data_IF_003298566938
#
_entry.id   IF_003298566938
#
_cell.length_a   1.000
_cell.length_b   1.000
_cell.length_c   1.000
_cell.angle_alpha   90.00
_cell.angle_beta   90.00
_cell.angle_gamma   90.00
#
_symmetry.space_group_name_H-M   'P 1'
#
loop_
_entity.id
_entity.type
_entity.pdbx_description
1 polymer ?
#
# COMPACT_ATOMS: atom_id res chain seq x y z
N UNK A 1 -17.91 -31.59 -14.41
CA UNK A 1 -19.16 -32.75 -14.33
C UNK A 1 -19.11 -33.59 -12.90
N UNK A 2 -19.51 -34.21 -11.91
CA UNK A 2 -19.47 -34.68 -10.81
C UNK A 2 -20.08 -36.04 -11.33
N UNK A 3 -19.89 -37.52 -11.15
CA UNK A 3 -20.92 -38.74 -10.50
C UNK A 3 -20.43 -39.38 -10.07
N UNK A 4 -21.45 -40.18 -9.33
CA UNK A 4 -20.81 -41.85 -7.97
C UNK A 4 -20.88 -42.75 -9.03
N UNK A 5 -21.53 -42.67 -10.63
CA UNK A 5 -21.61 -44.06 -11.03
C UNK A 5 -20.10 -44.23 -11.79
N UNK A 6 -18.97 -44.81 -11.02
CA UNK A 6 -17.63 -45.48 -11.70
C UNK A 6 -17.88 -46.98 -11.68
N UNK A 7 -16.90 -47.26 -13.17
CA UNK A 7 -16.58 -48.86 -13.34
C UNK A 7 -15.41 -49.11 -13.50
N UNK A 8 -14.89 -50.16 -12.80
CA UNK A 8 -13.55 -49.81 -12.95
C UNK A 8 -13.25 -51.40 -13.73
N UNK A 9 -12.06 -51.54 -14.44
CA UNK A 9 -11.21 -53.04 -15.10
C UNK A 9 -10.25 -53.27 -14.52
N UNK A 10 -9.50 -54.84 -14.87
CA UNK A 10 -8.59 -54.98 -14.56
C UNK A 10 -7.51 -54.68 -15.05
N UNK A 11 -6.31 -54.68 -14.35
CA UNK A 11 -4.99 -54.20 -15.19
C UNK A 11 -4.59 -55.08 -16.41
N UNK A 12 -4.42 -54.41 -17.51
CA UNK A 12 -3.52 -55.16 -18.72
C UNK A 12 -1.97 -54.27 -18.81
N UNK A 13 -1.72 -55.48 -19.55
CA UNK A 13 -0.23 -54.94 -19.80
C UNK A 13 -0.40 -53.98 -21.11
N UNK A 14 0.63 -52.78 -20.98
CA UNK A 14 0.56 -51.28 -21.99
C UNK A 14 0.87 -52.02 -23.25
N UNK A 15 0.90 -50.98 -24.07
CA UNK A 15 1.35 -51.89 -25.50
C UNK A 15 2.99 -51.01 -26.04
N UNK A 16 3.46 -50.39 -25.05
CA UNK A 16 4.80 -49.95 -25.24
C UNK A 16 6.12 -51.01 -25.84
N UNK A 17 6.38 -51.15 -27.12
CA UNK A 17 7.21 -51.93 -26.97
C UNK A 17 8.55 -51.91 -26.46
N UNK A 18 8.87 -50.92 -25.81
CA UNK A 18 10.30 -50.86 -25.21
C UNK A 18 10.98 -50.86 -23.67
N UNK A 19 9.43 -50.52 -23.11
CA UNK A 19 9.61 -51.20 -21.83
C UNK A 19 8.29 -51.23 -21.35
N UNK A 20 8.12 -52.20 -20.40
CA UNK A 20 7.19 -52.67 -19.70
C UNK A 20 6.41 -51.58 -18.97
N UNK A 21 4.69 -51.57 -19.16
CA UNK A 21 4.29 -50.43 -18.63
C UNK A 21 2.55 -51.01 -18.10
N UNK A 22 2.29 -50.93 -17.76
CA UNK A 22 0.25 -51.44 -17.45
C UNK A 22 -0.58 -50.13 -17.12
N UNK A 23 -1.49 -50.66 -17.62
CA UNK A 23 -2.67 -49.61 -18.13
C UNK A 23 -3.45 -49.79 -17.01
N UNK A 24 -4.19 -49.15 -16.59
CA UNK A 24 -5.52 -48.92 -15.81
C UNK A 24 -6.35 -48.41 -16.52
N UNK A 25 -7.75 -49.00 -16.68
CA UNK A 25 -8.74 -48.20 -17.54
C UNK A 25 -9.81 -48.51 -16.52
N UNK A 26 -11.07 -47.22 -16.48
CA UNK A 26 -11.75 -46.85 -15.19
C UNK A 26 -12.82 -46.21 -16.29
N UNK A 27 -14.52 -46.00 -15.79
CA UNK A 27 -15.89 -45.38 -16.32
C UNK A 27 -16.18 -44.05 -15.24
N UNK A 28 -16.37 -43.21 -15.84
CA UNK A 28 -17.15 -42.46 -14.68
C UNK A 28 -18.50 -41.90 -15.41
N UNK A 29 -19.40 -42.29 -14.89
CA UNK A 29 -20.69 -41.85 -15.63
C UNK A 29 -20.76 -42.63 -17.14
N UNK A 30 -20.32 -41.75 -18.50
CA UNK A 30 -20.63 -42.34 -19.26
C UNK A 30 -19.01 -42.41 -19.75
N UNK A 31 -17.96 -41.62 -19.53
CA UNK A 31 -17.04 -41.12 -19.93
C UNK A 31 -15.72 -42.28 -19.74
N UNK A 32 -15.09 -42.44 -20.71
CA UNK A 32 -13.56 -43.56 -20.29
C UNK A 32 -12.87 -43.03 -19.92
N UNK A 33 -11.88 -43.37 -18.84
CA UNK A 33 -10.27 -42.87 -18.39
C UNK A 33 -9.55 -43.85 -18.62
N UNK A 34 -8.32 -43.28 -18.97
CA UNK A 34 -7.17 -44.66 -18.59
C UNK A 34 -6.37 -44.29 -18.30
N UNK A 35 -5.04 -44.34 -17.14
CA UNK A 35 -3.77 -44.00 -16.84
C UNK A 35 -2.98 -45.43 -17.43
N UNK A 36 -1.45 -44.62 -17.78
CA UNK A 36 -0.80 -45.77 -17.98
C UNK A 36 0.74 -46.14 -16.76
N UNK A 37 1.29 -46.55 -16.10
CA UNK A 37 2.43 -46.47 -15.23
C UNK A 37 3.17 -47.56 -15.36
N UNK A 38 4.33 -47.47 -15.05
CA UNK A 38 5.60 -47.77 -16.13
C UNK A 38 6.14 -49.18 -14.94
N UNK A 39 5.40 -49.68 -13.66
CA UNK A 39 5.39 -50.68 -12.79
C UNK A 39 4.28 -50.86 -12.21
N UNK A 40 4.10 -52.17 -11.96
CA UNK A 40 2.87 -53.22 -11.66
C UNK A 40 2.57 -52.47 -10.09
N UNK A 41 2.95 -53.06 -9.18
CA UNK A 41 2.79 -52.06 -7.80
C UNK A 41 2.53 -50.72 -8.03
N UNK A 42 2.85 -49.99 -8.53
CA UNK A 42 2.28 -48.39 -8.95
C UNK A 42 0.64 -48.73 -9.89
N UNK A 43 0.52 -49.29 -10.04
CA UNK A 43 -0.53 -49.86 -11.10
C UNK A 43 -1.81 -49.90 -9.64
N UNK A 44 -1.51 -51.26 -9.40
CA UNK A 44 -2.43 -52.01 -8.20
C UNK A 44 -2.52 -50.90 -7.15
N UNK A 45 -2.15 -49.69 -6.72
CA UNK A 45 -1.44 -49.00 -5.99
C UNK A 45 -2.77 -48.28 -5.84
N UNK A 46 -2.91 -47.41 -7.46
CA UNK A 46 -3.49 -46.34 -7.87
C UNK A 46 -4.29 -46.84 -8.27
N UNK A 47 -5.23 -48.10 -8.59
CA UNK A 47 -6.40 -48.56 -9.02
C UNK A 47 -7.04 -49.24 -7.38
N UNK A 48 -6.41 -48.97 -6.40
CA UNK A 48 -7.02 -49.65 -4.75
C UNK A 48 -7.29 -48.13 -4.33
N UNK A 49 -6.64 -47.24 -5.06
CA UNK A 49 -6.65 -45.77 -4.35
C UNK A 49 -8.09 -45.35 -5.02
N UNK A 50 -8.19 -45.39 -6.34
CA UNK A 50 -9.72 -45.24 -6.97
C UNK A 50 -10.98 -46.05 -6.83
N UNK A 51 -10.41 -47.39 -6.32
CA UNK A 51 -11.41 -48.45 -5.59
C UNK A 51 -12.07 -47.41 -3.96
N UNK A 52 -11.19 -47.25 -3.35
CA UNK A 52 -10.83 -46.94 -1.66
C UNK A 52 -12.14 -45.69 -1.99
N UNK A 53 -11.93 -44.65 -2.86
CA UNK A 53 -12.59 -43.70 -3.05
C UNK A 53 -14.05 -43.95 -3.40
N UNK A 54 -14.28 -44.29 -4.19
CA UNK A 54 -15.49 -45.20 -4.57
C UNK A 54 -16.19 -45.63 -3.27
N UNK A 55 -15.53 -46.80 -2.40
CA UNK A 55 -16.67 -47.49 -1.47
C UNK A 55 -16.75 -46.04 0.15
N UNK A 56 -15.52 -45.13 -0.20
CA UNK A 56 -16.15 -43.89 0.46
C UNK A 56 -17.26 -43.30 0.44
N UNK A 57 -17.71 -43.17 -1.01
CA UNK A 57 -18.75 -41.90 -1.34
C UNK A 57 -18.13 -41.11 -1.81
N UNK A 58 -16.85 -41.17 -2.51
CA UNK A 58 -16.38 -40.39 -2.95
C UNK A 58 -17.13 -39.42 -4.74
N UNK A 59 -17.72 -38.08 -4.95
CA UNK A 59 -17.90 -38.07 -6.04
C UNK A 59 -16.18 -37.93 -7.15
N UNK A 60 -16.91 -38.40 -8.28
CA UNK A 60 -15.16 -38.60 -9.17
C UNK A 60 -15.73 -37.35 -10.62
N UNK A 61 -15.44 -36.46 -10.82
CA UNK A 61 -15.01 -35.78 -11.64
C UNK A 61 -15.14 -36.33 -13.48
N UNK A 62 -16.21 -36.08 -14.04
CA UNK A 62 -16.28 -36.80 -15.21
C UNK A 62 -15.25 -36.35 -16.29
N UNK A 63 -14.51 -35.26 -16.26
CA UNK A 63 -13.68 -34.78 -17.08
C UNK A 63 -12.72 -35.25 -16.98
N UNK A 64 -12.30 -35.88 -15.87
CA UNK A 64 -10.55 -36.15 -15.16
C UNK A 64 -10.74 -37.42 -14.72
N UNK A 65 -11.80 -37.80 -14.77
CA UNK A 65 -12.30 -38.99 -14.46
C UNK A 65 -11.37 -39.61 -12.66
N UNK A 66 -10.83 -38.41 -11.92
CA UNK A 66 -10.48 -38.88 -10.58
C UNK A 66 -11.27 -38.45 -9.36
N UNK A 67 -11.53 -39.12 -8.21
CA UNK A 67 -12.21 -38.31 -6.96
C UNK A 67 -11.57 -37.72 -6.49
N UNK A 68 -12.68 -36.27 -5.41
CA UNK A 68 -12.39 -35.05 -5.15
C UNK A 68 -11.01 -35.32 -4.65
N UNK A 69 -10.59 -36.36 -3.47
CA UNK A 69 -9.40 -36.30 -2.62
C UNK A 69 -8.13 -36.68 -3.46
N UNK A 70 -8.13 -37.46 -5.12
CA UNK A 70 -7.30 -37.68 -5.88
C UNK A 70 -7.33 -36.54 -6.67
N UNK A 71 -8.00 -35.81 -7.09
CA UNK A 71 -8.55 -34.54 -8.04
C UNK A 71 -7.36 -33.36 -7.14
N UNK A 72 -7.98 -33.16 -5.93
CA UNK A 72 -7.22 -32.52 -4.96
C UNK A 72 -5.66 -32.64 -5.00
N UNK A 73 -5.10 -33.90 -4.82
CA UNK A 73 -3.77 -34.57 -4.81
C UNK A 73 -3.54 -34.39 -6.36
N UNK A 74 -4.01 -34.81 -7.45
CA UNK A 74 -3.33 -34.40 -8.70
C UNK A 74 -3.61 -32.64 -9.68
N UNK A 75 -4.36 -31.89 -9.02
CA UNK A 75 -4.05 -30.72 -8.87
C UNK A 75 -2.70 -30.63 -8.37
N UNK A 76 -1.82 -30.30 -8.97
CA UNK A 76 -0.41 -29.38 -8.57
C UNK A 76 -0.58 -28.18 -7.41
N UNK A 77 -0.76 -28.24 -6.31
CA UNK A 77 -1.46 -27.46 -6.01
C UNK A 77 -1.24 -26.26 -6.87
N UNK A 78 -2.21 -24.66 -6.92
CA UNK A 78 -1.45 -23.97 -7.34
C UNK A 78 -0.38 -23.27 -7.09
N UNK A 79 0.48 -23.06 -8.24
CA UNK A 79 1.89 -22.42 -7.67
C UNK A 79 1.40 -20.84 -6.94
N UNK A 80 1.97 -20.81 -5.85
CA UNK A 80 2.48 -19.56 -5.05
C UNK A 80 2.34 -18.36 -5.80
N UNK A 81 3.19 -18.02 -6.67
CA UNK A 81 3.47 -17.00 -8.18
C UNK A 81 1.73 -16.81 -8.52
N UNK A 82 1.25 -18.16 -8.96
CA UNK A 82 -0.15 -17.70 -9.62
C UNK A 82 -1.07 -17.32 -8.74
N UNK A 83 -0.61 -17.63 -7.89
CA UNK A 83 -1.95 -17.49 -6.85
C UNK A 83 -1.60 -16.01 -6.03
N UNK A 84 -0.66 -15.72 -6.25
CA UNK A 84 -0.36 -14.08 -6.07
C UNK A 84 -0.95 -12.94 -7.38
N UNK A 85 -0.57 -13.39 -8.47
CA UNK A 85 -1.03 -12.61 -9.47
C UNK A 85 -2.45 -12.95 -9.49
N UNK A 86 -3.35 -13.73 -9.59
CA UNK A 86 -4.83 -14.01 -9.09
C UNK A 86 -5.39 -12.77 -8.03
N UNK A 87 -4.70 -12.80 -6.94
CA UNK A 87 -5.05 -12.08 -5.98
C UNK A 87 -4.80 -10.81 -6.22
N UNK A 88 -3.74 -10.43 -6.96
CA UNK A 88 -3.59 -8.78 -7.53
C UNK A 88 -4.61 -8.44 -8.47
N UNK A 89 -5.08 -9.33 -9.33
CA UNK A 89 -6.47 -8.84 -10.26
C UNK A 89 -7.67 -8.88 -10.16
N UNK A 90 -7.62 -9.81 -8.57
CA UNK A 90 -9.06 -9.73 -7.73
C UNK A 90 -8.47 -8.08 -7.03
N UNK A 91 -7.79 -7.37 -7.06
CA UNK A 91 -7.64 -6.63 -5.46
C UNK A 91 -7.48 -5.60 -6.94
N UNK A 92 -6.67 -5.57 -7.74
CA UNK A 92 -6.40 -4.16 -8.64
C UNK A 92 -7.78 -3.49 -9.12
N UNK A 93 -8.84 -3.44 -9.66
CA UNK A 93 -10.51 -2.86 -9.80
C UNK A 93 -10.36 -2.13 -8.46
N UNK A 94 -10.26 -2.39 -7.18
CA UNK A 94 -10.69 -1.80 -6.01
C UNK A 94 -9.33 -0.85 -5.41
N UNK A 95 -8.89 -1.15 -5.67
CA UNK A 95 -7.64 -0.68 -5.30
C UNK A 95 -6.78 1.08 -5.09
N UNK A 96 -6.81 1.71 -5.01
CA UNK A 96 -6.18 3.12 -4.86
C UNK A 96 -4.61 2.85 -5.56
N UNK A 97 -4.38 3.72 -6.51
CA UNK A 97 -2.73 3.88 -7.13
C UNK A 97 -1.91 3.01 -5.76
N UNK A 98 -1.51 4.14 -5.17
CA UNK A 98 -0.67 4.14 -3.65
C UNK A 98 -1.14 2.72 -3.00
N UNK A 99 -2.09 1.66 -3.08
CA UNK A 99 -2.45 1.12 -2.30
C UNK A 99 -1.96 -0.60 -3.45
N UNK A 100 -1.98 -0.31 -4.68
CA UNK A 100 -1.22 -1.33 -5.42
C UNK A 100 0.00 -1.14 -5.69
N UNK A 101 0.65 0.11 -5.58
CA UNK A 101 2.12 0.43 -5.53
C UNK A 101 2.59 -0.18 -3.98
N UNK A 102 1.70 -0.18 -3.21
CA UNK A 102 2.25 -0.97 -1.55
C UNK A 102 2.15 -2.53 -1.60
N UNK A 103 1.00 -2.74 -2.78
CA UNK A 103 0.61 -4.47 -2.37
C UNK A 103 1.87 -5.49 -3.42
N UNK A 104 2.23 -4.46 -4.73
CA UNK A 104 3.31 -4.65 -5.34
C UNK A 104 4.20 -4.83 -5.01
N UNK A 105 5.00 -4.29 -4.42
CA UNK A 105 5.87 -4.09 -3.11
C UNK A 105 6.26 -5.04 -2.46
N UNK A 106 5.07 -5.72 -1.40
CA UNK A 106 4.95 -6.65 -0.87
C UNK A 106 5.37 -7.81 -1.27
N UNK A 107 4.69 -8.07 -2.37
CA UNK A 107 4.47 -9.49 -3.15
C UNK A 107 5.67 -9.63 -4.20
N UNK A 108 6.47 -8.55 -4.84
CA UNK A 108 7.73 -8.67 -4.92
C UNK A 108 8.81 -9.23 -4.53
N UNK A 109 8.30 -8.81 -2.54
CA UNK A 109 8.93 -9.09 -1.46
C UNK A 109 8.64 -10.75 -0.90
N UNK A 110 7.78 -11.07 -1.09
CA UNK A 110 6.92 -12.03 -0.47
C UNK A 110 7.48 -13.32 -1.46
N UNK A 111 6.88 -13.52 -2.73
CA UNK A 111 6.90 -14.55 -3.62
C UNK A 111 7.85 -15.06 -3.96
N UNK A 112 9.26 -14.37 -3.87
CA UNK A 112 10.89 -15.07 -4.07
C UNK A 112 11.23 -15.83 -2.39
N UNK A 113 10.55 -15.54 -1.52
CA UNK A 113 10.65 -16.74 -0.24
C UNK A 113 10.28 -17.66 -0.28
N UNK A 114 9.29 -17.92 -1.22
CA UNK A 114 8.54 -19.26 -1.33
C UNK A 114 9.07 -19.43 -2.43
N UNK A 115 9.88 -20.71 -2.60
CA UNK A 115 10.84 -21.23 -3.55
C UNK A 115 11.12 -22.43 -3.46
N UNK A 116 10.88 -23.67 -4.04
CA UNK A 116 11.74 -24.23 -4.01
C UNK A 116 13.03 -25.14 -4.31
N UNK A 117 13.92 -23.75 -5.51
CA UNK A 117 15.22 -24.23 -5.48
C UNK A 117 15.80 -22.63 -5.04
N UNK A 118 17.25 -22.82 -5.57
CA UNK A 118 17.94 -21.24 -5.42
C UNK A 118 18.21 -20.58 -6.53
N UNK A 119 18.10 -19.14 -6.68
CA UNK A 119 18.28 -18.49 -7.61
C UNK A 119 19.44 -19.00 -8.36
N UNK A 120 19.68 -18.77 -9.53
CA UNK A 120 20.93 -19.58 -10.48
C UNK A 120 21.71 -18.33 -10.58
N UNK A 121 23.23 -18.45 -10.04
CA UNK A 121 24.42 -17.28 -10.47
C UNK A 121 23.96 -16.18 -11.18
N UNK A 122 23.97 -14.72 -10.82
CA UNK A 122 24.07 -13.79 -11.39
C UNK A 122 22.60 -13.60 -11.40
N UNK A 123 21.64 -14.15 -10.80
CA UNK A 123 20.16 -13.44 -10.44
C UNK A 123 20.21 -13.42 -9.15
N UNK A 124 20.02 -11.86 -9.01
CA UNK A 124 20.07 -11.53 -7.73
C UNK A 124 18.41 -10.43 -7.19
N UNK A 125 18.36 -10.37 -6.16
CA UNK A 125 17.02 -10.18 -5.75
C UNK A 125 16.60 -9.30 -6.17
N UNK A 126 17.53 -7.83 -6.49
CA UNK A 126 16.68 -7.01 -7.34
C UNK A 126 16.47 -7.44 -8.89
N UNK A 127 16.92 -8.44 -9.65
CA UNK A 127 16.30 -8.86 -10.38
C UNK A 127 15.39 -9.38 -10.49
N UNK A 128 15.33 -10.16 -9.56
CA UNK A 128 13.81 -11.23 -9.21
C UNK A 128 12.27 -10.03 -8.61
N UNK A 129 12.91 -8.75 -7.86
CA UNK A 129 12.15 -7.89 -7.49
C UNK A 129 11.16 -7.23 -8.69
N UNK A 130 12.46 -6.65 -9.82
CA UNK A 130 12.39 -5.62 -10.74
C UNK A 130 11.41 -6.95 -11.71
N UNK A 131 11.74 -8.03 -12.14
CA UNK A 131 10.99 -8.79 -12.76
C UNK A 131 9.27 -8.56 -12.42
N UNK A 132 9.11 -9.45 -11.00
CA UNK A 132 7.77 -9.02 -10.71
C UNK A 132 7.23 -7.49 -10.44
N UNK A 133 8.18 -6.70 -9.94
CA UNK A 133 7.16 -5.16 -10.07
C UNK A 133 6.90 -4.50 -10.75
N UNK A 134 7.59 -4.94 -12.16
CA UNK A 134 7.60 -4.43 -13.46
C UNK A 134 6.73 -4.60 -15.03
N UNK A 135 6.89 -6.26 -14.51
CA UNK A 135 6.31 -7.78 -15.81
C UNK A 135 5.29 -7.99 -15.16
N UNK A 136 5.38 -8.78 -14.16
CA UNK A 136 4.68 -10.04 -13.46
C UNK A 136 3.34 -9.62 -12.73
N UNK A 137 3.27 -8.43 -11.63
CA UNK A 137 2.67 -8.57 -11.15
C UNK A 137 1.95 -6.92 -11.33
N UNK A 138 2.40 -6.63 -12.78
CA UNK A 138 1.35 -5.48 -13.35
C UNK A 138 0.35 -5.76 -14.14
N UNK A 139 -0.57 -5.32 -14.33
CA UNK A 139 -1.48 -6.48 -15.30
C UNK A 139 -1.31 -5.95 -16.62
N UNK A 140 -1.38 -4.72 -16.87
CA UNK A 140 -1.11 -3.68 -18.24
C UNK A 140 0.45 -4.18 -18.56
N UNK A 141 1.18 -4.39 -17.94
CA UNK A 141 2.85 -4.70 -18.36
C UNK A 141 3.02 -6.69 -18.75
N UNK A 142 2.01 -7.00 -18.54
CA UNK A 142 1.82 -9.01 -18.91
C UNK A 142 1.91 -9.07 -20.24
N UNK A 143 1.40 -8.21 -21.26
CA UNK A 143 1.38 -8.31 -22.42
C UNK A 143 2.78 -7.53 -23.05
N UNK A 144 3.39 -7.00 -22.07
CA UNK A 144 4.73 -6.37 -22.82
C UNK A 144 6.14 -7.60 -23.18
N UNK A 145 6.63 -7.88 -23.74
CA UNK A 145 7.76 -8.26 -23.99
C UNK A 145 8.85 -8.09 -23.12
N UNK A 146 9.30 -8.85 -22.15
CA UNK A 146 10.15 -8.37 -21.38
C UNK A 146 11.86 -8.48 -21.85
N UNK A 147 12.88 -7.59 -21.24
CA UNK A 147 13.98 -8.07 -21.39
C UNK A 147 14.72 -9.29 -21.33
N UNK A 148 15.67 -9.92 -21.87
CA UNK A 148 16.13 -11.27 -21.51
C UNK A 148 16.32 -11.72 -20.40
N UNK A 149 17.04 -11.02 -19.62
CA UNK A 149 17.41 -11.24 -18.40
C UNK A 149 16.18 -11.30 -17.61
N UNK A 150 15.12 -10.13 -17.75
CA UNK A 150 13.75 -10.67 -17.18
C UNK A 150 13.03 -11.74 -17.12
N UNK A 151 13.22 -11.65 -18.39
CA UNK A 151 12.29 -13.00 -19.08
C UNK A 151 13.14 -14.70 -18.54
N UNK A 152 14.17 -14.74 -18.11
CA UNK A 152 14.56 -15.30 -18.01
C UNK A 152 14.31 -15.57 -16.02
N UNK A 153 14.55 -14.49 -15.59
CA UNK A 153 14.07 -14.46 -13.89
C UNK A 153 12.59 -14.76 -13.46
N UNK A 154 11.68 -14.42 -14.61
CA UNK A 154 10.29 -14.97 -14.90
C UNK A 154 9.64 -16.54 -15.12
N UNK A 155 10.44 -16.92 -15.94
CA UNK A 155 10.47 -18.47 -16.07
C UNK A 155 11.13 -19.30 -15.09
N UNK A 156 12.21 -18.52 -14.30
CA UNK A 156 13.02 -19.37 -13.28
C UNK A 156 11.86 -19.26 -11.91
N UNK A 157 11.26 -18.27 -11.87
CA UNK A 157 10.08 -18.44 -10.85
C UNK A 157 9.03 -19.03 -10.89
N UNK A 158 8.33 -19.19 -12.30
CA UNK A 158 7.43 -19.81 -12.74
C UNK A 158 7.83 -21.90 -12.17
N UNK A 159 8.90 -22.06 -12.36
CA UNK A 159 9.50 -23.37 -12.25
C UNK A 159 9.57 -23.52 -10.69
N UNK A 160 10.28 -22.70 -10.18
CA UNK A 160 11.03 -22.87 -8.89
C UNK A 160 10.13 -22.35 -7.81
N UNK A 161 8.61 -21.68 -7.83
CA UNK A 161 7.30 -21.64 -6.95
C UNK A 161 6.88 -22.69 -6.33
N UNK A 162 6.59 -22.53 -5.47
CA UNK A 162 6.20 -23.91 -4.28
C UNK A 162 4.72 -23.68 -5.31
N UNK A 163 3.77 -25.15 -4.01
CA UNK A 163 2.45 -24.93 -4.37
C UNK A 163 1.60 -23.99 -3.02
N UNK A 164 1.02 -23.75 -3.28
CA UNK A 164 -0.19 -22.58 -2.18
C UNK A 164 -0.46 -23.84 -0.55
N UNK A 165 -0.12 -24.56 -0.89
CA UNK A 165 0.03 -25.59 0.33
C UNK A 165 0.99 -25.98 0.93
N UNK A 166 2.49 -25.24 0.56
CA UNK A 166 3.55 -25.12 0.93
C UNK A 166 3.71 -24.10 2.26
N UNK A 167 3.12 -23.10 1.92
CA UNK A 167 3.20 -21.83 2.32
C UNK A 167 2.40 -21.94 3.40
N UNK A 168 1.70 -23.03 3.79
CA UNK A 168 1.35 -23.15 5.60
C UNK A 168 2.21 -24.12 6.56
N UNK A 169 3.31 -24.44 5.83
CA UNK A 169 4.57 -25.04 6.52
C UNK A 169 5.21 -23.61 7.37
N UNK A 170 5.26 -24.05 8.37
CA UNK A 170 5.90 -23.01 9.17
C UNK A 170 7.33 -22.25 8.98
N UNK A 171 8.37 -23.35 8.84
CA UNK A 171 9.57 -22.92 7.49
C UNK A 171 9.09 -22.17 6.71
N UNK A 172 8.26 -21.87 5.31
CA UNK A 172 8.31 -21.35 4.62
C UNK A 172 7.69 -19.62 4.94
N UNK A 173 6.73 -19.85 5.71
CA UNK A 173 6.27 -18.49 6.61
C UNK A 173 7.30 -18.06 7.44
N UNK A 174 8.10 -18.63 7.89
CA UNK A 174 9.48 -17.92 8.60
C UNK A 174 10.02 -17.08 7.67
N UNK A 175 10.51 -17.75 6.53
CA UNK A 175 11.45 -17.11 5.30
C UNK A 175 10.81 -15.74 4.77
N UNK A 176 9.52 -15.92 4.74
CA UNK A 176 8.56 -14.58 4.38
C UNK A 176 8.68 -13.73 5.60
N UNK A 177 8.44 -13.80 6.49
CA UNK A 177 8.86 -13.13 7.58
C UNK A 177 10.10 -12.76 8.00
N UNK A 178 11.29 -13.14 7.90
CA UNK A 178 12.65 -13.18 7.93
C UNK A 178 12.61 -12.04 6.13
N UNK A 179 12.37 -12.41 4.89
CA UNK A 179 11.93 -11.73 3.89
C UNK A 179 12.25 -10.31 3.73
N UNK A 180 10.75 -9.97 5.11
CA UNK A 180 10.29 -8.78 5.00
C UNK A 180 10.57 -7.63 5.59
N UNK A 181 11.76 -8.60 7.04
CA UNK A 181 12.48 -7.85 8.01
C UNK A 181 13.77 -7.23 7.58
N UNK A 182 13.86 -7.50 6.73
CA UNK A 182 15.38 -6.65 5.87
C UNK A 182 15.16 -5.90 4.66
N UNK A 183 15.53 -5.04 4.65
CA UNK A 183 15.74 -3.84 2.70
C UNK A 183 16.18 -4.66 1.84
N UNK A 184 16.50 -4.08 0.85
CA UNK A 184 17.15 -4.81 -0.75
C UNK A 184 18.62 -4.72 -0.39
N UNK A 185 18.93 -3.87 0.37
CA UNK A 185 20.48 -3.71 0.70
C UNK A 185 20.94 -4.96 2.25
N UNK A 186 20.29 -5.22 2.50
CA UNK A 186 20.04 -5.98 3.80
C UNK A 186 19.75 -5.92 5.14
N UNK A 187 19.85 -4.07 5.00
CA UNK A 187 19.80 -3.50 6.27
C UNK A 187 18.42 -4.00 7.08
N UNK A 188 18.42 -3.93 8.54
CA UNK A 188 16.56 -3.91 9.19
C UNK A 188 15.59 -2.95 8.54
N UNK A 189 14.39 -3.24 8.29
CA UNK A 189 13.59 -2.89 8.01
C UNK A 189 12.84 -1.98 8.48
N UNK A 190 12.26 -0.79 8.91
CA UNK A 190 11.38 -0.43 9.62
C UNK A 190 10.23 -0.76 10.00
N UNK A 191 9.60 -0.89 11.57
CA UNK A 191 8.73 -1.58 12.01
C UNK A 191 7.57 -0.89 11.09
N UNK A 192 7.39 -0.05 10.63
CA UNK A 192 6.22 0.00 9.72
C UNK A 192 6.02 -0.47 8.22
N UNK A 193 7.50 -0.31 7.93
CA UNK A 193 7.09 -0.93 6.68
C UNK A 193 7.28 -2.82 6.36
N UNK A 194 7.60 -3.53 7.37
CA UNK A 194 7.31 -4.64 8.54
C UNK A 194 6.06 -5.11 8.10
N UNK A 195 5.03 -3.81 9.13
CA UNK A 195 3.97 -4.16 9.55
C UNK A 195 3.14 -3.93 8.05
N UNK A 196 3.60 -3.24 6.91
CA UNK A 196 2.48 -3.05 6.03
C UNK A 196 2.94 -4.56 5.10
N UNK A 197 3.88 -4.77 4.90
CA UNK A 197 4.10 -6.38 3.86
C UNK A 197 3.94 -7.22 4.66
N UNK A 198 4.18 -7.26 6.17
CA UNK A 198 3.03 -8.58 6.99
C UNK A 198 1.51 -8.79 6.68
N UNK A 199 0.57 -7.32 6.56
CA UNK A 199 -0.60 -7.05 6.54
C UNK A 199 -0.55 -7.72 5.16
N UNK A 200 0.08 -6.93 4.00
CA UNK A 200 -0.54 -8.15 2.79
C UNK A 200 -0.12 -9.34 2.99
N UNK A 201 0.88 -10.13 3.62
CA UNK A 201 0.76 -11.59 3.35
C UNK A 201 -0.39 -11.75 4.12
N UNK A 202 -0.49 -11.24 5.41
CA UNK A 202 -1.97 -12.34 5.97
C UNK A 202 -3.06 -11.91 4.93
N UNK A 203 -3.56 -10.75 4.33
CA UNK A 203 -4.52 -10.80 3.46
C UNK A 203 -4.62 -11.90 2.20
N UNK A 204 -3.37 -12.27 1.93
CA UNK A 204 -2.86 -13.69 0.83
C UNK A 204 -3.52 -14.51 1.12
N UNK A 205 -2.98 -14.71 2.88
CA UNK A 205 -3.24 -16.04 3.31
C UNK A 205 -4.82 -16.09 3.71
N UNK A 206 -5.55 -15.40 3.78
CA UNK A 206 -6.78 -15.02 4.40
C UNK A 206 -7.49 -15.30 2.57
N UNK A 207 -6.74 -14.67 2.06
CA UNK A 207 -7.75 -15.31 0.59
C UNK A 207 -7.78 -16.39 0.22
N UNK A 208 -6.76 -17.14 0.42
CA UNK A 208 -5.94 -18.64 0.49
C UNK A 208 -6.87 -19.23 0.84
N UNK A 209 -7.25 -19.15 2.25
CA UNK A 209 -8.37 -19.87 3.17
C UNK A 209 -9.69 -20.01 2.35
N UNK A 210 -10.11 -18.66 2.29
CA UNK A 210 -11.56 -18.51 1.47
C UNK A 210 -11.57 -19.45 0.46
N UNK A 211 -10.14 -19.44 -0.21
CA UNK A 211 -10.36 -20.50 -1.60
C UNK A 211 -10.25 -21.88 -1.44
N UNK A 212 -10.28 -21.99 0.34
CA UNK A 212 -9.90 -23.63 0.52
C UNK A 212 -8.75 -23.55 0.29
N UNK A 213 -7.65 -23.15 -0.88
CA UNK A 213 -5.93 -23.38 -0.99
C UNK A 213 -5.24 -23.82 0.26
N UNK A 214 -5.80 -23.31 1.45
CA UNK A 214 -5.33 -23.87 2.79
C UNK A 214 -6.20 -24.11 3.86
N UNK A 215 -6.33 -24.66 4.62
CA UNK A 215 -6.87 -25.21 5.66
C UNK A 215 -7.20 -24.40 6.59
N UNK A 216 -6.36 -23.60 7.29
CA UNK A 216 -6.57 -22.68 8.24
C UNK A 216 -5.45 -21.72 7.97
N UNK A 217 -5.53 -20.59 8.61
CA UNK A 217 -4.52 -19.21 8.14
C UNK A 217 -2.97 -19.64 9.22
N UNK A 218 -1.87 -20.05 9.09
CA UNK A 218 -1.03 -20.65 9.65
C UNK A 218 0.10 -19.54 10.35
N UNK A 219 -0.20 -18.26 10.17
CA UNK A 219 0.05 -17.31 10.67
C UNK A 219 -0.41 -17.18 12.33
N UNK A 220 -1.46 -17.83 12.65
CA UNK A 220 -1.75 -17.73 13.70
C UNK A 220 -1.10 -18.23 14.97
N UNK A 221 -0.55 -19.52 14.25
CA UNK A 221 0.21 -20.76 15.19
C UNK A 221 1.87 -20.36 15.09
N UNK A 222 2.20 -19.20 14.37
CA UNK A 222 3.47 -19.13 14.70
C UNK A 222 3.92 -17.92 15.67
N UNK A 223 4.90 -18.50 16.66
CA UNK A 223 5.46 -17.43 17.59
C UNK A 223 6.44 -16.33 16.70
N UNK A 224 5.70 -15.26 16.30
CA UNK A 224 6.57 -14.49 15.75
C UNK A 224 5.79 -13.04 16.50
N UNK A 225 6.54 -11.81 16.68
CA UNK A 225 6.47 -10.46 17.17
C UNK A 225 6.23 -9.72 16.18
N UNK A 226 5.69 -8.88 16.12
CA UNK A 226 5.78 -8.09 15.05
C UNK A 226 6.39 -6.99 16.15
N UNK A 227 7.71 -6.06 15.35
CA UNK A 227 8.09 -4.38 15.77
C UNK A 227 7.36 -3.93 16.49
N UNK A 228 7.10 -3.25 17.34
CA UNK A 228 6.26 -1.99 17.97
C UNK A 228 6.34 -1.26 16.89
N UNK A 229 5.61 -0.59 16.27
CA UNK A 229 4.80 0.79 15.61
C UNK A 229 4.82 2.07 16.87
N UNK A 230 5.83 3.11 16.88
CA UNK A 230 5.25 4.22 17.33
C UNK A 230 4.23 5.09 16.56
N UNK A 231 3.07 5.25 16.45
CA UNK A 231 2.01 6.04 16.39
C UNK A 231 1.60 7.43 16.44
N UNK A 232 2.58 7.71 17.70
CA UNK A 232 2.33 8.87 18.54
C UNK A 232 3.29 10.05 17.72
N UNK A 233 3.10 11.03 17.16
CA UNK A 233 3.99 12.33 16.76
C UNK A 233 4.74 12.36 18.09
N UNK A 234 6.51 12.40 17.69
CA UNK A 234 7.22 12.84 18.01
C UNK A 234 7.24 14.65 18.30
N UNK A 235 7.51 15.02 19.14
CA UNK A 235 7.42 16.24 19.64
C UNK A 235 8.87 17.32 19.26
N UNK A 236 9.58 16.20 19.47
CA UNK A 236 10.72 16.83 18.23
C UNK A 236 11.06 17.55 16.76
N UNK A 237 9.52 16.95 16.12
CA UNK A 237 9.65 17.59 14.92
C UNK A 237 8.66 18.64 14.87
N UNK A 238 7.71 18.99 15.84
CA UNK A 238 6.91 19.97 15.93
C UNK A 238 7.17 21.72 15.66
N UNK A 239 7.29 22.25 15.18
CA UNK A 239 7.83 23.54 15.60
C UNK A 239 6.97 24.76 15.89
N UNK A 240 7.40 25.88 16.75
CA UNK A 240 6.80 26.66 17.30
C UNK A 240 5.98 27.37 16.54
N UNK A 241 4.85 28.14 16.62
CA UNK A 241 4.30 29.74 15.73
C UNK A 241 5.29 30.44 15.09
N UNK A 242 5.94 30.82 15.95
CA UNK A 242 7.46 31.62 15.57
C UNK A 242 8.08 30.83 14.36
N UNK A 243 8.89 29.98 14.70
CA UNK A 243 9.58 29.05 13.84
C UNK A 243 8.96 28.59 12.55
N UNK A 244 7.71 28.22 12.73
CA UNK A 244 6.56 28.02 11.57
C UNK A 244 6.90 29.49 10.21
N UNK A 245 6.53 30.27 10.67
CA UNK A 245 6.47 31.54 10.38
C UNK A 245 8.23 31.90 9.54
N UNK A 246 9.14 31.82 10.50
CA UNK A 246 10.73 32.03 10.01
C UNK A 246 10.45 30.67 8.51
N UNK A 247 10.26 29.30 8.74
CA UNK A 247 10.52 28.92 7.63
C UNK A 247 9.40 28.53 6.46
N UNK A 248 8.09 29.73 6.55
CA UNK A 248 7.40 30.08 5.95
C UNK A 248 8.18 31.18 4.99
N UNK A 249 8.61 31.86 5.75
CA UNK A 249 9.47 33.07 4.91
C UNK A 249 11.00 32.78 4.56
N UNK A 250 11.42 31.94 4.55
CA UNK A 250 12.54 31.06 4.26
C UNK A 250 12.13 30.62 3.11
N UNK A 251 10.88 29.67 2.79
CA UNK A 251 10.64 29.11 1.81
C UNK A 251 10.83 30.22 0.45
N UNK A 252 10.29 31.60 0.70
CA UNK A 252 10.32 32.46 -0.19
C UNK A 252 11.45 33.15 -0.94
N UNK A 253 12.64 32.78 -0.30
CA UNK A 253 13.85 32.95 -0.52
C UNK A 253 14.56 31.58 -1.58
N UNK A 254 13.67 30.44 -1.45
CA UNK A 254 14.54 29.36 -1.77
C UNK A 254 14.06 29.36 -3.80
N UNK A 255 15.27 29.34 -4.69
CA UNK A 255 15.19 29.28 -5.66
C UNK A 255 15.34 30.55 -6.40
N UNK A 256 15.91 31.75 -6.22
CA UNK A 256 16.16 33.31 -6.38
C UNK A 256 16.95 33.35 -7.42
N UNK A 257 18.07 31.99 -7.20
CA UNK A 257 18.90 32.32 -8.67
C UNK A 257 18.34 32.05 -9.97
N UNK A 258 17.26 31.99 -10.45
CA UNK A 258 16.52 32.21 -11.37
C UNK A 258 15.91 33.69 -11.42
N UNK A 259 16.52 34.85 -12.57
CA UNK A 259 15.89 36.20 -12.69
C UNK A 259 14.24 36.18 -12.85
N UNK A 260 13.55 36.51 -11.83
CA UNK A 260 12.54 37.15 -12.13
C UNK A 260 11.38 36.77 -11.44
N UNK A 261 10.42 37.74 -10.81
CA UNK A 261 9.89 37.48 -9.58
C UNK A 261 8.91 35.70 -9.09
N UNK A 262 9.29 34.81 -10.29
CA UNK A 262 8.59 33.64 -9.71
C UNK A 262 9.62 32.38 -9.28
N UNK A 263 10.12 32.33 -8.49
CA UNK A 263 11.12 31.44 -7.90
C UNK A 263 10.32 30.49 -7.55
N UNK A 264 10.85 29.76 -6.99
CA UNK A 264 10.13 28.18 -7.05
C UNK A 264 9.45 28.36 -5.48
N UNK A 265 10.14 28.70 -5.05
CA UNK A 265 10.07 29.16 -3.21
C UNK A 265 8.50 29.53 -2.79
N UNK A 266 8.38 30.49 -4.03
CA UNK A 266 7.35 32.21 -3.58
C UNK A 266 6.19 31.79 -3.94
N UNK A 267 5.90 30.57 -5.58
CA UNK A 267 4.76 29.82 -5.36
C UNK A 267 4.61 28.40 -4.45
N UNK A 268 5.33 28.02 -4.02
CA UNK A 268 4.93 26.81 -2.95
C UNK A 268 4.96 27.65 -1.82
N UNK A 269 5.16 28.68 -1.23
CA UNK A 269 5.00 29.38 0.02
C UNK A 269 3.44 29.16 0.69
N UNK A 270 2.06 29.73 -0.06
CA UNK A 270 1.07 29.09 -0.23
C UNK A 270 0.89 27.71 0.05
N UNK A 271 1.23 27.02 -0.35
CA UNK A 271 0.75 25.55 -0.25
C UNK A 271 1.49 25.07 1.44
N UNK A 272 2.84 25.63 1.83
CA UNK A 272 3.07 25.21 3.39
C UNK A 272 2.19 26.18 4.14
N UNK A 273 1.68 27.13 4.15
CA UNK A 273 0.85 27.71 4.97
C UNK A 273 -0.64 27.27 4.71
N UNK A 274 -0.80 26.75 3.81
CA UNK A 274 -2.20 25.36 4.01
C UNK A 274 -2.44 24.33 4.68
N UNK A 275 -0.58 23.98 4.55
CA UNK A 275 -0.14 22.84 5.52
C UNK A 275 -0.40 23.18 6.79
N UNK A 276 0.02 24.46 7.12
CA UNK A 276 0.43 25.05 8.82
C UNK A 276 -0.70 25.35 9.43
N UNK A 277 -1.56 26.40 8.55
CA UNK A 277 -2.19 27.28 9.54
C UNK A 277 -4.04 26.33 9.11
N UNK A 278 -3.98 25.72 8.00
CA UNK A 278 -5.15 24.46 7.49
C UNK A 278 -5.25 23.33 7.92
N UNK A 279 -3.88 22.86 8.67
CA UNK A 279 -3.74 21.23 8.74
C UNK A 279 -3.67 20.37 7.78
N UNK A 280 -3.87 21.09 6.29
CA UNK A 280 -4.37 19.98 5.07
C UNK A 280 -3.15 19.08 4.74
N UNK A 281 -3.48 18.31 4.17
CA UNK A 281 -2.54 16.97 3.68
C UNK A 281 -2.00 17.39 2.55
N UNK A 282 -0.63 16.98 1.93
CA UNK A 282 0.04 17.90 1.09
C UNK A 282 -1.02 17.61 -0.42
N UNK A 283 -1.25 16.20 -0.57
CA UNK A 283 -2.34 15.87 -1.82
C UNK A 283 -3.64 16.46 -1.42
N UNK A 284 -4.65 17.07 -0.74
CA UNK A 284 -4.86 18.09 -0.35
C UNK A 284 -5.19 19.73 -0.79
N UNK A 285 -3.45 20.03 -0.16
CA UNK A 285 -3.21 21.34 -0.44
C UNK A 285 -3.18 21.69 -2.38
N UNK A 286 -2.62 20.44 -2.74
CA UNK A 286 -2.14 20.08 -4.25
C UNK A 286 -3.79 20.30 -4.99
N UNK A 287 -4.77 19.87 -4.42
CA UNK A 287 -5.81 19.81 -5.49
C UNK A 287 -6.95 20.76 -4.77
N UNK A 288 -6.47 21.98 -3.99
CA UNK A 288 -7.25 22.77 -3.49
C UNK A 288 -7.58 24.30 -5.27
N UNK A 289 -8.98 23.94 -5.23
CA UNK A 289 -8.82 24.95 -6.58
C UNK A 289 -9.57 26.48 -6.18
N UNK A 290 -9.90 27.54 -6.58
CA UNK A 290 -10.46 28.88 -6.49
C UNK A 290 -11.37 29.18 -5.70
N UNK A 291 -12.46 27.90 -6.39
CA UNK A 291 -13.71 28.18 -5.98
C UNK A 291 -14.45 27.52 -4.48
N UNK A 292 -12.87 26.10 -4.47
CA UNK A 292 -13.03 26.04 -2.77
C UNK A 292 -12.54 26.47 -1.61
N UNK A 293 -12.35 28.09 -1.67
CA UNK A 293 -11.64 29.12 -1.14
C UNK A 293 -12.55 30.43 -0.89
N UNK A 294 -13.31 30.37 0.47
CA UNK A 294 -14.29 31.88 0.46
C UNK A 294 -13.03 32.77 1.50
N UNK A 295 -12.00 33.90 0.63
CA UNK A 295 -11.32 34.44 0.85
C UNK A 295 -11.72 35.89 1.41
N UNK A 296 -12.58 36.49 2.20
CA UNK A 296 -13.21 37.71 2.91
C UNK A 296 -11.98 38.87 2.86
N UNK A 297 -12.36 39.58 2.29
CA UNK A 297 -11.63 41.09 2.75
C UNK A 297 -10.74 41.13 4.33
N UNK A 298 -11.77 40.78 5.39
CA UNK A 298 -11.47 40.72 6.79
C UNK A 298 -12.11 39.85 7.41
N UNK A 299 -10.94 39.46 8.48
CA UNK A 299 -11.59 38.56 9.25
C UNK A 299 -11.37 36.83 8.69
N UNK A 300 -12.09 35.95 9.46
CA UNK A 300 -11.39 34.31 9.15
C UNK A 300 -12.27 34.06 7.60
N UNK A 301 -11.70 33.13 6.75
CA UNK A 301 -11.87 32.56 5.85
C UNK A 301 -12.28 30.99 6.06
N UNK A 302 -12.49 30.31 4.66
CA UNK A 302 -13.41 29.13 4.62
C UNK A 302 -12.26 28.48 3.86
N UNK A 303 -12.01 27.08 3.93
CA UNK A 303 -11.55 25.80 2.93
C UNK A 303 -12.79 24.88 2.75
N UNK A 304 -13.48 24.54 1.56
CA UNK A 304 -14.50 23.55 1.39
C UNK A 304 -13.26 22.32 0.98
N UNK A 305 -13.15 21.36 1.32
CA UNK A 305 -12.18 20.38 0.62
C UNK A 305 -12.89 19.27 0.31
N UNK A 306 -12.94 19.46 -1.30
CA UNK A 306 -14.07 17.98 -1.21
C UNK A 306 -12.65 16.75 -2.03
N UNK A 307 -11.67 16.84 -2.98
CA UNK A 307 -10.62 15.86 -3.14
C UNK A 307 -9.49 16.29 -2.52
N UNK A 308 -8.63 15.11 -2.96
CA UNK A 308 -7.38 15.10 -2.88
C UNK A 308 -6.42 14.46 -4.06
N UNK A 309 -5.38 15.24 -4.37
CA UNK A 309 -4.90 14.67 -5.40
C UNK A 309 -3.15 14.52 -5.14
N UNK A 310 -3.08 13.20 -4.57
CA UNK A 310 -1.56 12.82 -4.76
C UNK A 310 -1.02 12.02 -5.65
N UNK A 311 0.38 12.89 -5.71
CA UNK A 311 1.28 12.32 -6.79
C UNK A 311 1.49 10.59 -6.33
N UNK A 312 1.25 9.52 -7.37
CA UNK A 312 0.93 8.51 -7.74
C UNK A 312 2.21 7.76 -9.10
N UNK A 313 2.82 6.62 -9.25
CA UNK A 313 3.61 6.40 -10.16
C UNK A 313 2.57 6.12 -11.12
N UNK A 314 2.73 6.44 -12.27
CA UNK A 314 1.84 6.80 -13.40
C UNK A 314 1.41 4.85 -14.29
N UNK A 315 2.24 4.20 -13.57
CA UNK A 315 2.04 2.73 -13.67
C UNK A 315 1.05 1.95 -12.84
N UNK A 316 0.67 2.57 -12.08
CA UNK A 316 -0.38 2.02 -10.89
C UNK A 316 -1.57 2.98 -11.56
N UNK A 317 -1.71 3.78 -11.98
CA UNK A 317 -3.01 4.55 -12.48
C UNK A 317 -3.52 3.53 -13.62
N UNK A 318 -5.11 3.97 -14.17
CA UNK A 318 -5.66 3.15 -15.22
C UNK A 318 -5.37 4.20 -15.86
N UNK A 319 -5.09 5.28 -15.90
CA UNK A 319 -5.15 6.55 -16.91
C UNK A 319 -3.58 7.09 -17.07
N UNK A 320 -2.61 6.60 -17.06
CA UNK A 320 -1.37 6.92 -17.21
C UNK A 320 -1.10 8.15 -16.22
N UNK A 321 -2.04 8.74 -15.38
CA UNK A 321 -1.80 10.30 -14.96
C UNK A 321 -0.72 10.03 -13.61
N UNK A 322 0.19 10.81 -13.49
CA UNK A 322 0.86 11.08 -12.56
C UNK A 322 -0.13 11.48 -11.07
N UNK A 323 -0.38 11.95 -11.02
CA UNK A 323 -1.52 12.28 -9.96
C UNK A 323 -3.40 11.04 -9.96
N UNK A 324 -3.44 11.21 -9.14
CA UNK A 324 -4.78 10.02 -8.44
C UNK A 324 -5.56 10.94 -7.76
N UNK A 325 -6.56 11.54 -8.44
CA UNK A 325 -7.58 12.85 -8.23
C UNK A 325 -9.02 11.87 -7.46
N UNK A 326 -9.26 11.34 -6.42
CA UNK A 326 -10.08 11.28 -5.54
C UNK A 326 -10.59 12.10 -4.03
N UNK A 327 -11.42 11.28 -3.92
CA UNK A 327 -12.37 11.57 -2.69
C UNK A 327 -11.18 12.11 -1.16
N UNK A 328 -11.73 12.78 -0.17
CA UNK A 328 -11.06 12.41 0.86
C UNK A 328 -10.92 11.37 1.17
N UNK A 329 -9.57 11.04 2.41
CA UNK A 329 -9.08 9.47 2.83
C UNK A 329 -10.23 9.80 4.17
N UNK A 330 -10.58 8.46 3.95
CA UNK A 330 -11.64 7.80 4.48
C UNK A 330 -13.22 8.50 5.13
N UNK A 331 -13.61 8.75 3.84
CA UNK A 331 -15.00 9.90 3.63
C UNK A 331 -15.63 8.99 2.75
N UNK A 332 -16.70 8.94 2.44
CA UNK A 332 -17.62 8.84 1.27
C UNK A 332 -17.43 10.06 0.17
N UNK A 333 -17.13 9.52 -0.88
CA UNK A 333 -16.94 10.22 -1.98
C UNK A 333 -17.68 11.89 -2.28
N UNK A 334 -18.70 11.78 -1.65
CA UNK A 334 -19.68 13.16 -1.62
C UNK A 334 -19.19 13.99 -0.43
N UNK A 335 -18.78 13.43 0.40
CA UNK A 335 -18.01 14.00 1.67
C UNK A 335 -17.36 15.20 1.69
N UNK A 336 -17.74 16.30 2.05
CA UNK A 336 -17.13 17.82 1.86
C UNK A 336 -16.26 17.77 3.79
N UNK A 337 -15.51 18.18 3.31
CA UNK A 337 -14.98 19.36 4.72
C UNK A 337 -14.62 20.34 4.72
N UNK A 338 -15.11 21.42 5.96
CA UNK A 338 -15.24 22.93 6.33
C UNK A 338 -13.65 22.82 6.95
N UNK A 339 -12.71 23.85 6.77
CA UNK A 339 -11.63 24.27 7.60
C UNK A 339 -11.92 25.48 7.93
N UNK A 340 -11.91 26.12 8.85
CA UNK A 340 -11.84 27.77 8.91
C UNK A 340 -10.24 28.13 8.57
N UNK A 341 -10.32 29.04 8.36
CA UNK A 341 -8.95 29.71 7.81
C UNK A 341 -8.83 31.42 8.84
N UNK A 342 -7.19 31.00 9.31
CA UNK A 342 -7.12 32.68 9.80
C UNK A 342 -6.83 33.59 9.22
N UNK A 343 -7.06 35.04 9.24
CA UNK A 343 -6.56 36.09 8.21
C UNK A 343 -5.79 36.10 8.07
N UNK A 344 -4.29 35.60 8.12
CA UNK A 344 -3.03 35.43 7.84
C UNK A 344 -2.94 34.37 6.91
N UNK A 345 -3.86 33.21 6.93
CA UNK A 345 -3.81 32.51 5.59
C UNK A 345 -4.64 32.91 4.09
N UNK A 346 -5.79 33.95 4.99
CA UNK A 346 -6.13 34.75 4.26
C UNK A 346 -5.94 35.53 3.21
N UNK A 347 -5.08 36.13 4.02
CA UNK A 347 -4.38 37.44 3.15
C UNK A 347 -3.37 36.44 2.10
N UNK A 348 -2.30 35.34 2.51
CA UNK A 348 -1.17 34.94 1.81
C UNK A 348 -2.11 34.30 0.75
N UNK A 349 -3.27 33.53 0.77
CA UNK A 349 -3.83 32.88 -0.33
C UNK A 349 -4.32 34.16 -1.38
N UNK A 350 -4.55 34.88 -0.93
CA UNK A 350 -5.68 36.21 -1.82
C UNK A 350 -4.21 36.91 -2.83
N UNK A 351 -2.78 37.31 -1.57
CA UNK A 351 -1.90 37.59 -2.48
C UNK A 351 -1.34 36.38 -3.46
N UNK A 352 -1.05 35.47 -3.14
CA UNK A 352 -0.59 34.08 -3.98
C UNK A 352 -1.79 34.12 -5.52
N UNK A 353 -3.05 34.32 -5.21
CA UNK A 353 -3.42 34.29 -6.41
C UNK A 353 -3.65 35.33 -7.37
N UNK A 354 -3.39 36.34 -6.73
CA UNK A 354 -3.10 37.72 -7.57
C UNK A 354 -2.27 37.88 -7.97
N UNK A 355 -0.80 37.02 -7.60
CA UNK A 355 0.82 37.07 -8.37
C UNK A 355 0.80 35.95 -9.23
N UNK A 356 0.26 35.06 -8.61
CA UNK A 356 0.66 33.70 -9.58
C UNK A 356 -0.58 33.40 -10.36
N UNK A 357 -1.85 34.24 -10.35
CA UNK A 357 -3.08 33.62 -10.63
C UNK A 357 -3.69 32.47 -10.31
N UNK A 358 -4.05 31.57 -11.20
CA UNK A 358 -4.69 30.01 -10.75
C UNK A 358 -4.55 29.32 -12.55
N UNK A 359 -4.29 27.68 -12.06
CA UNK A 359 -4.22 26.86 -13.71
C UNK A 359 -5.73 26.83 -14.06
N UNK A 360 -5.54 26.48 -15.09
CA UNK A 360 -6.61 26.23 -16.39
C UNK A 360 -8.04 25.80 -15.98
N UNK A 361 -7.20 24.55 -14.84
CA UNK A 361 -8.30 23.90 -14.06
C UNK A 361 -9.04 24.13 -12.74
N UNK A 362 -8.64 25.79 -12.79
CA UNK A 362 -8.86 26.24 -11.19
C UNK A 362 -8.25 25.82 -9.75
N UNK A 363 -7.09 25.37 -9.83
CA UNK A 363 -5.96 24.98 -9.34
C UNK A 363 -5.33 26.35 -8.66
N UNK A 364 -5.40 26.10 -7.36
CA UNK A 364 -4.11 27.17 -6.66
C UNK A 364 -2.66 26.87 -7.17
N UNK A 365 -2.40 25.91 -7.36
CA UNK A 365 -1.02 25.27 -7.13
C UNK A 365 -1.13 24.56 -8.48
N UNK A 366 0.14 25.15 -9.04
CA UNK A 366 1.08 24.83 -10.54
C UNK A 366 2.37 25.28 -10.67
N UNK A 367 2.92 24.37 -11.30
CA UNK A 367 4.11 25.10 -11.89
C UNK A 367 4.21 26.02 -12.51
N UNK A 368 5.57 27.01 -13.01
CA UNK A 368 5.72 27.61 -14.17
C UNK A 368 4.80 27.75 -15.17
N UNK A 369 5.45 26.16 -15.43
CA UNK A 369 4.32 25.64 -16.79
C UNK A 369 2.67 25.59 -16.86
N UNK A 370 2.01 25.72 -16.04
CA UNK A 370 0.52 25.10 -15.10
C UNK A 370 0.85 23.70 -14.79
N UNK A 371 1.52 22.91 -14.93
CA UNK A 371 1.27 21.67 -14.85
C UNK A 371 1.08 21.38 -13.20
N UNK A 372 0.40 20.04 -12.61
CA UNK A 372 0.59 19.46 -11.17
C UNK A 372 2.22 19.83 -10.45
N UNK A 373 2.21 20.40 -9.49
CA UNK A 373 3.20 20.68 -8.75
C UNK A 373 3.62 19.14 -8.23
N UNK A 374 4.78 18.31 -8.41
CA UNK A 374 5.61 17.23 -8.24
C UNK A 374 5.82 17.52 -6.42
N UNK A 375 5.71 16.29 -5.80
CA UNK A 375 6.05 16.07 -4.56
C UNK A 375 7.48 16.08 -4.48
N UNK A 376 8.43 15.81 -5.29
CA UNK A 376 9.95 16.10 -5.30
C UNK A 376 10.23 17.55 -5.32
N UNK A 377 9.74 18.28 -5.96
CA UNK A 377 9.97 20.41 -6.02
C UNK A 377 9.39 20.52 -4.54
N UNK A 378 8.02 20.17 -3.81
CA UNK A 378 7.82 20.12 -2.62
C UNK A 378 9.07 19.31 -1.58
N UNK A 379 9.38 18.43 -1.74
CA UNK A 379 10.52 18.17 -0.92
C UNK A 379 11.57 18.94 -0.70
N UNK A 380 12.26 18.93 -1.74
CA UNK A 380 13.51 19.77 -2.23
C UNK A 380 13.00 21.18 -1.52
N UNK A 381 12.52 21.95 -2.29
CA UNK A 381 12.54 23.30 -1.62
C UNK A 381 12.08 23.50 0.21
N UNK A 382 11.26 22.66 0.92
CA UNK A 382 11.56 22.60 2.18
C UNK A 382 12.64 22.33 2.94
N UNK A 383 13.57 21.38 2.15
CA UNK A 383 14.69 20.91 2.63
C UNK A 383 15.53 22.32 2.29
N UNK A 384 16.09 22.99 1.43
CA UNK A 384 16.38 24.36 1.20
C UNK A 384 15.78 24.96 2.41
N UNK A 385 14.46 25.58 2.30
CA UNK A 385 14.60 26.59 3.76
C UNK A 385 14.51 26.35 4.96
N UNK A 386 14.52 25.20 4.89
CA UNK A 386 14.84 24.41 6.62
C UNK A 386 16.33 24.85 6.73
N UNK A 387 17.62 24.95 5.73
CA UNK A 387 18.78 25.34 5.94
C UNK A 387 18.86 26.71 5.55
N UNK A 388 17.70 27.04 5.82
CA UNK A 388 18.05 28.73 5.44
C UNK A 388 17.73 29.33 6.63
N UNK A 389 16.44 28.85 7.66
CA UNK A 389 15.46 29.30 8.57
C UNK A 389 16.02 28.74 10.30
N UNK A 390 17.00 27.72 9.68
CA UNK A 390 16.82 27.01 11.08
C UNK A 390 18.46 26.46 11.32
N UNK A 391 19.09 27.05 12.67
CA UNK A 391 20.31 27.12 12.93
C UNK A 391 20.75 25.36 12.36
N UNK A 392 22.50 25.02 12.33
CA UNK A 392 22.69 23.74 11.88
C UNK A 392 22.25 22.65 12.63
N UNK A 393 22.78 22.54 13.73
CA UNK A 393 22.23 22.23 14.51
C UNK A 393 21.03 21.46 14.69
N UNK A 394 19.43 22.35 14.90
CA UNK A 394 18.03 22.37 14.10
C UNK A 394 18.13 21.53 13.15
N UNK A 395 18.77 22.27 12.06
CA UNK A 395 18.64 21.40 10.76
C UNK A 395 19.21 20.30 10.29
N UNK A 396 20.31 19.77 11.08
CA UNK A 396 20.63 18.34 11.58
C UNK A 396 19.77 17.22 12.43
N UNK A 397 18.52 18.15 12.94
CA UNK A 397 17.77 17.20 13.61
C UNK A 397 16.12 17.23 12.75
N UNK A 398 15.20 16.25 13.84
CA UNK A 398 14.32 15.36 12.90
C UNK A 398 13.37 17.46 12.72
N UNK A 399 13.39 18.23 13.45
CA UNK A 399 12.89 19.62 13.83
C UNK A 399 12.24 19.84 12.08
N UNK A 400 11.11 20.21 12.21
CA UNK A 400 10.21 20.08 11.00
C UNK A 400 10.85 19.31 10.12
N UNK A 401 11.23 17.89 9.97
CA UNK A 401 12.61 16.94 8.66
C UNK A 401 11.15 16.65 7.40
N UNK A 402 10.23 17.24 7.44
CA UNK A 402 9.39 17.11 6.44
C UNK A 402 8.17 17.94 6.20
N UNK A 403 7.52 18.25 4.87
CA UNK A 403 6.25 19.48 4.77
C UNK A 403 5.30 19.13 5.69
N UNK A 404 5.04 17.35 5.54
CA UNK A 404 4.15 17.18 6.90
C UNK A 404 3.71 17.31 8.16
N UNK A 405 5.25 17.86 8.82
CA UNK A 405 5.20 18.18 9.68
C UNK A 405 5.02 19.14 10.21
N UNK A 406 4.42 20.26 9.02
CA UNK A 406 3.60 21.31 9.54
C UNK A 406 2.45 21.16 9.50
N UNK A 407 1.63 20.31 9.35
CA UNK A 407 0.43 19.78 9.56
C UNK A 407 0.18 18.85 11.02
N UNK A 408 1.29 18.76 11.57
CA UNK A 408 1.48 17.97 13.17
C UNK A 408 1.85 19.30 14.29
N UNK A 409 1.95 20.45 13.61
CA UNK A 409 2.74 21.57 14.38
C UNK A 409 1.04 22.15 13.85
N UNK A 410 0.37 22.16 13.08
CA UNK A 410 -1.01 22.82 13.19
C UNK A 410 -1.94 21.94 14.23
N UNK A 411 -2.10 20.70 14.33
CA UNK A 411 -2.85 20.21 14.90
C UNK A 411 -2.65 20.13 16.86
N UNK A 412 -1.32 20.13 16.50
CA UNK A 412 -0.08 20.31 17.96
C UNK A 412 -0.79 22.00 18.42
N UNK A 413 -0.87 22.72 18.14
CA UNK A 413 -1.22 24.07 17.98
C UNK A 413 -2.61 24.52 18.58
N UNK A 414 -3.38 23.76 17.64
CA UNK A 414 -5.33 23.49 17.79
C UNK A 414 -5.43 23.23 19.01
N UNK A 415 -4.70 22.28 19.78
CA UNK A 415 -5.25 21.24 20.76
C UNK A 415 -4.24 22.22 22.09
N UNK A 416 -3.17 22.26 21.85
CA UNK A 416 -2.92 23.17 23.30
C UNK A 416 -3.34 24.61 23.50
N UNK A 417 -3.97 25.35 21.91
CA UNK A 417 -4.78 26.52 21.90
C UNK A 417 -5.86 26.23 23.23
N UNK A 418 -6.47 25.45 23.03
CA UNK A 418 -7.74 24.78 23.92
C UNK A 418 -8.93 24.13 23.18
N UNK A 419 -8.51 24.24 21.68
CA UNK A 419 -9.92 23.53 20.78
C UNK A 419 -9.97 22.24 21.36
N UNK A 420 -11.55 21.84 21.32
CA UNK A 420 -12.28 20.93 21.49
C UNK A 420 -11.86 20.08 20.84
N UNK A 421 -10.95 18.40 21.10
CA UNK A 421 -10.07 17.72 20.21
C UNK A 421 -11.25 16.93 18.95
N UNK A 422 -12.71 17.03 19.22
CA UNK A 422 -13.98 16.57 18.55
C UNK A 422 -13.72 17.50 17.24
N UNK A 423 -13.28 19.17 17.18
CA UNK A 423 -13.44 20.07 16.55
C UNK A 423 -12.08 19.97 15.88
N UNK A 424 -10.87 19.69 16.60
CA UNK A 424 -9.87 19.74 15.85
C UNK A 424 -9.59 18.39 14.79
N UNK A 425 -10.36 17.40 15.11
CA UNK A 425 -10.38 15.97 14.39
C UNK A 425 -11.31 16.22 13.02
N UNK A 426 -12.06 16.93 13.02
CA UNK A 426 -13.16 17.36 12.03
C UNK A 426 -12.46 18.59 11.30
N UNK A 427 -11.70 19.27 11.96
CA UNK A 427 -10.85 20.08 10.96
C UNK A 427 -9.80 19.62 10.23
N UNK A 428 -9.16 18.88 11.04
CA UNK A 428 -7.79 17.89 10.58
C UNK A 428 -8.17 17.11 9.79
N UNK A 429 -9.62 16.02 9.60
CA UNK A 429 -10.08 15.11 8.96
C UNK A 429 -9.62 13.94 9.57
N UNK A 430 -9.68 13.85 10.78
CA UNK A 430 -9.08 12.38 11.62
C UNK A 430 -10.44 12.01 11.91
N UNK A 431 -9.99 10.66 12.86
CA UNK A 431 -11.12 10.38 13.91
C UNK A 431 -10.79 10.71 15.16
N UNK A 432 -11.41 10.93 15.81
CA UNK A 432 -11.53 11.63 17.30
C UNK A 432 -10.23 10.15 18.18
N UNK A 433 -10.80 9.12 18.03
CA UNK A 433 -9.46 8.33 18.22
C UNK A 433 -7.98 8.35 17.57
N UNK A 434 -8.31 8.36 16.51
CA UNK A 434 -6.55 8.46 15.71
C UNK A 434 -5.99 10.00 16.11
N UNK A 435 -6.81 10.94 16.19
CA UNK A 435 -6.69 12.49 16.78
C UNK A 435 -6.08 11.97 18.37
N UNK A 436 -6.55 11.21 19.31
CA UNK A 436 -6.31 11.60 20.70
C UNK A 436 -4.82 10.25 20.53
N UNK A 437 -4.81 9.23 19.96
CA UNK A 437 -3.77 8.49 20.06
C UNK A 437 -2.54 9.16 19.85
N UNK A 438 -2.33 9.96 18.26
CA UNK A 438 -1.48 10.66 17.53
C UNK A 438 -0.67 11.39 18.34
N UNK A 439 -1.88 12.52 18.92
CA UNK A 439 -1.27 13.52 19.49
C UNK A 439 -1.16 13.73 21.08
N UNK A 440 -1.41 12.40 21.49
CA UNK A 440 -1.61 11.97 22.72
C UNK A 440 -0.43 12.82 24.18
N UNK A 441 0.54 12.92 22.93
CA UNK A 441 1.96 14.09 23.80
C UNK A 441 2.13 15.07 23.73
N UNK A 442 0.83 15.81 23.24
CA UNK A 442 0.69 17.27 22.64
C UNK A 442 -0.11 17.95 23.84
N UNK A 443 -0.61 16.90 24.75
CA UNK A 443 -1.93 17.75 25.23
C UNK A 443 -1.54 17.62 26.84
N UNK A 444 -0.24 17.54 27.10
CA UNK A 444 0.39 17.48 28.62
C UNK A 444 0.38 18.90 29.28
N UNK A 445 0.59 20.32 28.54
CA UNK A 445 0.64 21.68 29.08
C UNK A 445 -0.52 22.31 28.68
N UNK A 446 -1.87 21.68 28.79
CA UNK A 446 -3.19 21.93 28.88
C UNK A 446 -3.67 22.31 30.08
N UNK A 447 -3.29 21.86 30.86
CA UNK A 447 -4.19 21.51 32.54
C UNK A 447 -4.57 23.30 33.45
N UNK A 448 -3.42 24.12 32.77
CA UNK A 448 -3.56 25.98 33.17
C UNK A 448 -4.55 26.34 32.31
N UNK A 449 -4.89 25.95 30.90
CA UNK A 449 -5.72 26.62 30.07
C UNK A 449 -7.00 26.04 30.38
N UNK A 450 -7.01 24.68 30.36
CA UNK A 450 -8.52 23.83 31.61
C UNK A 450 -8.58 24.47 32.70
N UNK A 451 -8.27 24.81 33.65
CA UNK A 451 -8.22 25.33 34.62
C UNK A 451 -8.61 26.86 34.47
N UNK A 452 -8.00 27.70 33.99
CA UNK A 452 -8.87 28.40 33.62
C UNK A 452 -9.99 28.93 32.90
N UNK A 453 -10.50 27.79 32.27
CA UNK A 453 -11.84 27.47 31.58
C UNK A 453 -12.74 27.10 32.33
N UNK A 454 -12.53 26.41 33.82
CA UNK A 454 -13.56 25.71 34.18
C UNK A 454 -13.18 27.10 35.71
N UNK A 455 -12.12 27.75 36.02
CA UNK A 455 -12.85 28.83 36.66
C UNK A 455 -13.77 29.63 36.54
N UNK A 456 -13.28 30.48 34.85
CA UNK A 456 -14.25 31.19 34.34
C UNK A 456 -15.83 30.61 34.27
N UNK A 457 -15.88 29.46 34.32
CA UNK A 457 -16.87 28.27 33.82
C UNK A 457 -17.79 28.78 35.25
N UNK A 458 -16.99 28.56 36.37
CA UNK A 458 -17.34 28.45 37.80
C UNK A 458 -18.06 29.85 38.13
N UNK A 459 -17.14 30.85 37.72
CA UNK A 459 -17.21 31.90 38.22
C UNK A 459 -18.71 33.20 37.58
N UNK A 460 -18.89 32.21 36.53
CA UNK A 460 -19.97 33.25 35.51
C UNK A 460 -21.61 32.42 36.54
N UNK A 461 -21.15 32.03 37.60
CA UNK A 461 -22.70 31.48 38.50
C UNK A 461 -23.44 32.21 39.37
#
# INVERSE_FOLDING_TARGET
>A
MKSYDVKFWAIRPGKAKTKRTYEIRWKVGSTPHSSTLGNKAQADSFLSDLRQAARNGEAFDTDIGLPDSMTKATRRGRSWLDFCLSYVDMKWPSAAPKTRDGLIDALATIIPAVVGAQAPDGMNRETLRGALRHFALTPASRALDPPPAVAAALRWLEKASLPVSEVGKPQHDRAVLDEISVTQDGRAASATTIARKRSVFANVIRYAVELEELPSNPLDRLSWKPPKVSEVVDRRVVVNPRQARELLTAVTYVGEQRRGPQARGQRLMALYACMYFAALRPGEAVALRRQDCYLPARGWGRLTLEKSRPEVNRRWTDTASAHDERGLKHRPASETRRVPIPPELVAILRQHIDTFGVAADGRLFSSERGHPVASTAISDTWAAARSLALTPAQAASSLAGRPYDLRHAAVSLWLSAGVPPPRVAERAGHSVEVLLRVYAKCLDDGDDIANTRIDAALGDA
#
